data_IF_089705551728
#
_entry.id   IF_089705551728
#
_cell.length_a   1.000
_cell.length_b   1.000
_cell.length_c   1.000
_cell.angle_alpha   90.00
_cell.angle_beta   90.00
_cell.angle_gamma   90.00
#
_symmetry.space_group_name_H-M   'P 1'
#
loop_
_entity.id
_entity.type
_entity.pdbx_description
1 polymer ?
#
# COMPACT_ATOMS: atom_id res chain seq x y z
N UNK A 1 -20.66 -14.12 -2.94
CA UNK A 1 -21.45 -13.40 -2.24
C UNK A 1 -21.85 -11.94 -2.79
N UNK A 2 -22.69 -11.27 -2.69
CA UNK A 2 -22.78 -9.76 -2.53
C UNK A 2 -22.05 -8.60 -2.83
N UNK A 3 -21.97 -8.09 -4.56
CA UNK A 3 -20.50 -7.45 -3.78
C UNK A 3 -20.75 -6.12 -2.86
N UNK A 4 -19.57 -5.10 -3.09
CA UNK A 4 -20.24 -4.11 -1.70
C UNK A 4 -21.36 -3.38 -1.94
N UNK A 5 -22.44 -2.66 -1.09
CA UNK A 5 -23.51 -2.31 -1.26
C UNK A 5 -23.08 -0.56 -1.58
N UNK A 6 -21.91 -0.29 -1.38
CA UNK A 6 -21.37 1.30 -1.29
C UNK A 6 -20.57 1.14 -2.20
N UNK A 7 -20.89 2.29 -3.71
CA UNK A 7 -19.97 2.42 -5.01
C UNK A 7 -18.81 2.71 -4.36
N UNK A 8 -17.76 2.43 -4.96
CA UNK A 8 -15.92 2.84 -5.45
C UNK A 8 -16.19 4.31 -5.69
N UNK A 9 -15.79 5.19 -4.41
CA UNK A 9 -15.27 6.95 -4.94
C UNK A 9 -14.34 7.21 -5.54
N UNK A 10 -13.86 7.77 -6.28
CA UNK A 10 -12.58 8.77 -6.51
C UNK A 10 -12.31 9.78 -5.91
N UNK A 11 -11.15 9.95 -5.77
CA UNK A 11 -10.54 11.12 -4.97
C UNK A 11 -9.36 11.52 -6.07
N UNK A 12 -8.85 12.86 -6.18
CA UNK A 12 -8.16 13.40 -7.30
C UNK A 12 -6.60 12.61 -6.31
N UNK A 13 -5.84 12.60 -6.95
CA UNK A 13 -4.16 11.80 -6.50
C UNK A 13 -3.20 13.10 -6.11
N UNK A 14 -3.57 14.02 -5.13
CA UNK A 14 -3.15 15.25 -4.33
C UNK A 14 -3.88 16.41 -5.31
N UNK A 15 -3.24 17.15 -5.77
CA UNK A 15 -3.90 18.04 -6.53
C UNK A 15 -4.17 18.23 -8.13
N UNK A 16 -3.37 16.67 -8.35
CA UNK A 16 -3.40 16.86 -10.14
C UNK A 16 -4.93 16.19 -10.29
N UNK A 17 -4.98 16.68 -11.68
CA UNK A 17 -6.32 16.02 -12.28
C UNK A 17 -6.34 14.24 -12.71
N UNK A 18 -5.68 13.40 -11.93
CA UNK A 18 -5.51 12.59 -11.83
C UNK A 18 -6.47 11.74 -11.01
N UNK A 19 -7.95 11.34 -11.16
CA UNK A 19 -8.74 10.45 -10.45
C UNK A 19 -8.49 8.98 -10.26
N UNK A 20 -8.30 8.74 -8.74
CA UNK A 20 -8.16 7.39 -8.34
C UNK A 20 -9.34 6.94 -7.55
N UNK A 21 -9.04 5.42 -7.37
CA UNK A 21 -10.27 4.92 -6.61
C UNK A 21 -9.61 5.15 -4.95
N UNK A 22 -10.65 5.11 -4.36
CA UNK A 22 -10.15 5.14 -2.55
C UNK A 22 -9.53 4.22 -2.11
N UNK A 23 -9.55 2.60 -2.76
CA UNK A 23 -9.07 1.87 -2.82
C UNK A 23 -8.18 1.46 -3.91
N UNK A 24 -7.07 0.98 -4.11
CA UNK A 24 -5.95 0.80 -5.25
C UNK A 24 -5.56 -0.81 -4.31
N UNK A 25 -5.14 -1.40 -5.59
CA UNK A 25 -4.48 -2.86 -5.33
C UNK A 25 -2.84 -2.71 -5.36
N UNK A 26 -1.76 -3.09 -4.35
CA UNK A 26 -0.38 -3.62 -4.24
C UNK A 26 0.10 -4.86 -5.03
N UNK A 27 0.80 -4.89 -6.06
CA UNK A 27 1.12 -6.48 -6.09
C UNK A 27 2.68 -6.62 -5.77
N UNK A 28 2.59 -6.13 -4.21
CA UNK A 28 3.97 -6.52 -3.18
C UNK A 28 4.19 -8.52 -3.47
N UNK A 29 3.09 -8.90 -3.00
CA UNK A 29 2.64 -9.92 -2.94
C UNK A 29 1.68 -10.78 -4.27
N UNK A 30 1.64 -10.63 -4.99
CA UNK A 30 0.98 -11.51 -5.97
C UNK A 30 1.32 -12.72 -6.23
N UNK A 31 0.53 -13.58 -6.13
CA UNK A 31 0.62 -15.14 -6.00
C UNK A 31 0.84 -15.62 -7.51
N UNK A 32 0.23 -16.18 -8.26
CA UNK A 32 0.36 -16.79 -9.85
C UNK A 32 -0.47 -15.89 -10.97
N UNK A 33 -0.18 -15.77 -12.19
CA UNK A 33 -0.91 -14.69 -13.14
C UNK A 33 -2.31 -15.04 -12.89
N UNK A 34 -2.72 -16.21 -13.12
CA UNK A 34 -4.33 -16.58 -12.65
C UNK A 34 -4.77 -16.47 -11.80
N UNK A 35 -4.12 -16.23 -10.29
CA UNK A 35 -4.81 -15.36 -9.05
C UNK A 35 -4.56 -13.99 -9.37
N UNK A 36 -3.73 -13.77 -9.51
CA UNK A 36 -3.91 -12.08 -9.81
C UNK A 36 -5.10 -11.64 -10.70
N UNK A 37 -5.03 -12.48 -12.06
CA UNK A 37 -6.49 -11.95 -13.01
C UNK A 37 -7.22 -11.97 -12.75
N UNK A 38 -7.76 -13.30 -11.08
CA UNK A 38 -9.24 -13.60 -10.94
C UNK A 38 -9.12 -12.25 -9.94
N UNK A 39 -7.97 -11.95 -9.11
CA UNK A 39 -8.69 -10.78 -8.32
C UNK A 39 -8.13 -9.36 -8.45
N UNK A 40 -7.91 -9.06 -9.44
CA UNK A 40 -7.74 -7.91 -10.41
C UNK A 40 -8.91 -7.83 -11.73
N UNK A 41 -9.46 -8.91 -11.76
CA UNK A 41 -10.40 -8.68 -12.60
C UNK A 41 -11.71 -8.36 -11.29
N UNK A 42 -11.86 -8.67 -10.28
CA UNK A 42 -12.73 -8.54 -9.21
C UNK A 42 -12.72 -7.22 -8.99
N UNK A 43 -11.33 -6.98 -8.59
CA UNK A 43 -11.47 -5.21 -8.20
C UNK A 43 -12.02 -4.33 -9.45
N UNK A 44 -11.41 -4.58 -10.75
CA UNK A 44 -11.97 -3.71 -11.88
C UNK A 44 -13.19 -3.78 -11.58
N UNK A 45 -14.47 -4.90 -11.99
CA UNK A 45 -15.26 -4.55 -11.42
C UNK A 45 -16.39 -3.97 -10.32
N UNK A 46 -15.03 -3.93 -9.64
CA UNK A 46 -15.66 -3.39 -7.92
C UNK A 46 -15.09 -1.43 -8.17
N UNK A 47 -14.76 -1.24 -9.35
CA UNK A 47 -14.40 -0.01 -9.40
C UNK A 47 -12.81 0.95 -9.24
N UNK A 48 -12.36 -0.79 -8.68
CA UNK A 48 -10.24 -0.30 -8.53
C UNK A 48 -9.89 0.29 -9.83
N UNK A 49 -9.68 1.43 -10.13
CA UNK A 49 -8.92 1.87 -11.05
C UNK A 49 -7.27 1.42 -10.91
N UNK A 50 -7.07 1.90 -9.64
CA UNK A 50 -5.42 2.41 -9.67
C UNK A 50 -4.60 1.45 -8.73
N UNK A 51 -3.78 0.45 -9.82
CA UNK A 51 -2.93 -0.79 -9.57
C UNK A 51 -1.32 -0.37 -9.49
N UNK A 52 -0.42 -0.68 -8.50
CA UNK A 52 0.88 -0.48 -7.94
C UNK A 52 1.41 -1.78 -7.97
N UNK A 53 3.18 -1.15 -8.64
CA UNK A 53 3.71 -2.29 -8.23
C UNK A 53 5.35 -1.33 -7.92
N UNK A 54 6.98 -2.03 -7.88
CA UNK A 54 7.77 -1.74 -7.94
C UNK A 54 8.70 -2.42 -8.63
N UNK A 55 10.00 -2.31 -9.09
CA UNK A 55 10.79 -3.05 -10.01
C UNK A 55 11.75 -3.60 -8.75
N UNK A 56 11.46 -3.58 -7.87
CA UNK A 56 12.19 -4.74 -6.80
C UNK A 56 11.57 -5.89 -6.24
N UNK A 57 9.78 -5.24 -6.24
CA UNK A 57 8.82 -6.34 -5.99
C UNK A 57 9.38 -8.40 -6.35
N UNK A 58 9.72 -9.05 -5.74
CA UNK A 58 10.25 -10.03 -6.18
C UNK A 58 11.30 -10.57 -7.05
N UNK A 59 11.77 -9.78 -6.91
CA UNK A 59 12.89 -9.31 -7.89
C UNK A 59 12.78 -8.94 -9.78
N UNK A 60 11.67 -8.65 -9.22
CA UNK A 60 10.74 -7.83 -10.70
C UNK A 60 9.81 -9.21 -11.50
N UNK A 61 9.67 -10.10 -10.59
CA UNK A 61 8.67 -10.72 -11.26
C UNK A 61 7.06 -10.62 -11.04
N UNK A 62 6.89 -9.48 -9.56
CA UNK A 62 6.13 -8.99 -9.90
C UNK A 62 4.85 -7.99 -11.08
N UNK A 63 6.03 -7.32 -11.82
CA UNK A 63 5.93 -7.05 -12.71
C UNK A 63 5.80 -7.47 -14.42
N UNK A 64 6.39 -8.72 -13.85
CA UNK A 64 6.21 -9.71 -15.10
C UNK A 64 4.73 -10.21 -15.09
N UNK A 65 4.08 -10.74 -13.59
CA UNK A 65 2.41 -11.16 -13.64
C UNK A 65 1.55 -9.82 -14.10
N UNK A 66 1.98 -8.91 -13.71
CA UNK A 66 1.13 -7.65 -13.38
C UNK A 66 1.00 -7.73 -15.20
N UNK A 67 2.10 -7.10 -16.19
CA UNK A 67 2.36 -7.23 -17.29
C UNK A 67 1.64 -8.73 -18.08
N UNK A 68 1.45 -9.36 -17.63
CA UNK A 68 0.93 -10.69 -18.09
C UNK A 68 -0.78 -10.87 -17.99
N UNK A 69 -0.73 -10.02 -16.95
CA UNK A 69 -2.22 -9.98 -15.94
C UNK A 69 -3.02 -9.15 -17.24
N UNK A 70 -2.33 -7.79 -16.90
CA UNK A 70 -3.01 -6.05 -18.22
C UNK A 70 -3.39 -6.57 -19.54
N UNK A 71 -2.19 -7.29 -20.14
CA UNK A 71 -2.47 -8.11 -21.30
C UNK A 71 -3.48 -8.82 -21.70
N UNK A 72 -3.41 -9.76 -20.81
CA UNK A 72 -4.82 -11.07 -21.36
C UNK A 72 -6.28 -9.95 -20.93
N UNK A 73 -6.14 -8.90 -19.59
CA UNK A 73 -7.42 -8.39 -19.64
C UNK A 73 -7.49 -7.48 -20.80
N UNK A 74 -6.93 -7.03 -21.49
CA UNK A 74 -7.38 -6.67 -22.75
C UNK A 74 -7.94 -7.16 -24.02
N UNK A 75 -7.45 -8.19 -23.93
CA UNK A 75 -7.72 -9.12 -24.92
C UNK A 75 -8.79 -10.02 -24.63
N UNK A 76 -8.96 -10.40 -23.64
CA UNK A 76 -10.30 -10.98 -22.71
C UNK A 76 -11.70 -9.97 -22.62
N UNK A 77 -11.44 -8.20 -22.93
CA UNK A 77 -11.92 -7.23 -23.10
C UNK A 77 -12.69 -7.40 -21.20
N UNK A 78 -11.96 -7.05 -20.46
CA UNK A 78 -12.73 -6.92 -19.25
C UNK A 78 -12.27 -5.36 -18.92
N UNK A 79 -10.76 -4.59 -19.54
CA UNK A 79 -10.37 -3.59 -19.51
C UNK A 79 -9.63 -2.52 -20.67
N UNK A 80 -9.78 -1.66 -20.77
CA UNK A 80 -9.01 -1.32 -22.03
C UNK A 80 -7.83 -0.23 -21.22
N UNK A 81 -6.42 0.03 -21.56
CA UNK A 81 -5.17 0.37 -20.89
C UNK A 81 -5.92 1.79 -20.67
N UNK A 82 -6.46 2.69 -20.96
CA UNK A 82 -7.08 3.87 -20.60
C UNK A 82 -7.90 3.75 -19.65
N UNK A 83 -8.50 2.61 -19.27
CA UNK A 83 -9.76 2.50 -18.01
C UNK A 83 -8.72 2.32 -16.56
N UNK A 84 -7.46 1.80 -16.81
CA UNK A 84 -5.68 1.88 -15.71
C UNK A 84 -4.87 2.87 -15.23
N UNK A 85 -5.41 3.59 -13.93
CA UNK A 85 -4.45 4.13 -13.54
C UNK A 85 -2.74 3.08 -13.05
N UNK A 86 -1.54 3.28 -13.35
CA UNK A 86 -0.81 2.39 -13.51
C UNK A 86 0.17 2.99 -12.34
N UNK A 87 1.14 2.07 -11.40
CA UNK A 87 2.34 2.83 -10.64
C UNK A 87 3.20 2.04 -10.73
N UNK A 88 4.55 2.52 -11.30
CA UNK A 88 5.47 1.51 -10.51
C UNK A 88 6.73 2.53 -9.84
N UNK A 89 7.46 2.10 -8.90
CA UNK A 89 8.47 2.43 -8.19
C UNK A 89 10.12 2.16 -8.26
N UNK A 90 11.16 3.37 -8.34
CA UNK A 90 12.50 2.82 -8.82
C UNK A 90 12.87 3.37 -7.61
N UNK A 91 13.61 2.33 -6.98
CA UNK A 91 14.76 2.46 -5.66
C UNK A 91 15.51 1.09 -5.94
N UNK A 92 15.05 -0.22 -5.58
CA UNK A 92 15.78 -1.67 -5.80
C UNK A 92 15.76 -2.38 -6.85
N UNK A 93 16.38 -1.85 -7.41
CA UNK A 93 16.86 -2.74 -8.94
C UNK A 93 16.83 -4.14 -8.73
N UNK A 94 17.03 -4.94 -10.11
CA UNK A 94 17.14 -6.20 -10.08
C UNK A 94 18.64 -7.24 -10.55
N UNK A 95 19.05 -5.94 -10.25
CA UNK A 95 20.88 -6.12 -10.55
C UNK A 95 21.68 -6.08 -9.59
N UNK A 96 22.70 -6.86 -9.92
CA UNK A 96 23.59 -6.08 -8.85
C UNK A 96 24.17 -4.90 -9.31
N UNK A 97 25.21 -4.31 -8.19
CA UNK A 97 26.09 -3.04 -9.04
C UNK A 97 25.77 -1.35 -7.82
N UNK A 98 26.73 -0.58 -7.99
CA UNK A 98 26.71 0.51 -7.16
C UNK A 98 25.59 1.39 -7.82
N UNK A 99 24.92 1.35 -9.13
CA UNK A 99 23.97 2.38 -9.67
C UNK A 99 22.81 1.59 -10.08
N UNK A 100 22.60 0.14 -9.29
CA UNK A 100 21.44 -0.37 -9.72
C UNK A 100 20.20 -0.03 -8.39
N UNK A 101 20.44 0.74 -7.39
CA UNK A 101 19.74 1.31 -5.71
C UNK A 101 19.94 2.77 -6.11
N UNK A 102 18.75 3.31 -5.52
CA UNK A 102 18.75 4.89 -5.07
C UNK A 102 18.11 5.43 -6.05
N UNK A 103 17.96 6.62 -6.26
CA UNK A 103 17.43 7.51 -7.22
C UNK A 103 17.90 8.66 -8.31
N UNK A 104 19.19 8.50 -8.57
CA UNK A 104 20.06 8.88 -9.07
C UNK A 104 19.28 8.98 -10.89
N UNK A 105 19.67 9.97 -11.21
CA UNK A 105 19.16 9.90 -12.83
C UNK A 105 19.27 9.08 -13.62
N UNK A 106 20.34 8.40 -13.30
CA UNK A 106 21.19 6.90 -13.87
C UNK A 106 19.95 5.83 -13.57
N UNK A 107 19.78 5.72 -12.70
CA UNK A 107 18.72 4.77 -12.30
C UNK A 107 17.36 4.85 -12.33
N UNK A 108 16.91 5.81 -12.34
CA UNK A 108 15.74 6.37 -12.45
C UNK A 108 14.93 5.76 -14.40
N UNK A 109 16.08 6.43 -14.86
CA UNK A 109 15.76 6.52 -16.40
C UNK A 109 16.19 4.67 -16.68
N UNK A 110 17.21 3.70 -16.26
CA UNK A 110 17.36 2.41 -16.33
C UNK A 110 16.25 1.85 -15.80
N UNK A 111 16.24 1.91 -14.66
CA UNK A 111 14.95 1.43 -13.51
C UNK A 111 14.04 1.36 -14.08
N UNK A 112 12.64 2.66 -14.98
CA UNK A 112 11.79 2.75 -15.56
C UNK A 112 11.99 2.38 -16.88
N UNK A 113 12.81 2.07 -17.65
CA UNK A 113 12.80 1.16 -19.24
C UNK A 113 12.90 -0.25 -18.38
N UNK A 114 13.26 -0.88 -17.87
CA UNK A 114 13.08 -2.13 -17.46
C UNK A 114 12.06 -2.57 -16.74
N UNK A 115 11.52 -2.07 -15.84
CA UNK A 115 10.32 -1.77 -15.54
C UNK A 115 8.65 -1.88 -16.60
N UNK A 116 9.06 -1.02 -17.71
CA UNK A 116 8.08 -1.10 -18.45
C UNK A 116 8.09 -2.40 -19.34
N UNK A 117 9.53 -2.81 -19.64
CA UNK A 117 9.48 -3.90 -20.59
C UNK A 117 8.83 -5.18 -19.84
N UNK A 118 9.33 -5.17 -18.52
CA UNK A 118 8.48 -6.25 -17.23
C UNK A 118 7.34 -6.11 -17.88
N UNK A 119 6.86 -4.74 -17.23
CA UNK A 119 5.29 -4.56 -17.84
C UNK A 119 4.38 -4.88 -18.94
N UNK A 120 5.55 -5.05 -20.00
CA UNK A 120 4.98 -4.81 -21.32
C UNK A 120 4.02 -3.80 -21.58
N UNK A 121 4.38 -2.66 -20.92
CA UNK A 121 3.51 -0.80 -21.24
C UNK A 121 4.90 -0.06 -21.60
N UNK A 122 4.31 0.82 -22.79
CA UNK A 122 4.88 2.22 -23.08
C UNK A 122 5.08 2.99 -22.00
N UNK A 123 4.22 3.20 -20.98
CA UNK A 123 4.35 4.29 -20.04
C UNK A 123 3.64 3.90 -18.97
N UNK A 124 3.65 4.03 -18.05
CA UNK A 124 3.07 4.21 -16.58
C UNK A 124 2.67 5.51 -16.27
N UNK A 125 1.77 5.69 -15.19
CA UNK A 125 0.37 6.46 -15.14
C UNK A 125 1.07 7.65 -14.43
N UNK A 126 1.86 6.75 -12.83
CA UNK A 126 2.77 7.58 -11.78
C UNK A 126 4.17 6.81 -11.87
N UNK A 127 4.82 7.57 -11.57
CA UNK A 127 6.59 6.87 -11.59
C UNK A 127 6.65 7.54 -9.92
N UNK A 128 6.81 6.70 -9.10
CA UNK A 128 7.09 7.08 -7.76
C UNK A 128 8.58 6.74 -7.47
N UNK A 129 9.44 6.92 -6.75
CA UNK A 129 10.72 7.19 -6.29
C UNK A 129 10.46 6.61 -4.63
N UNK A 130 10.61 5.30 -4.54
CA UNK A 130 10.43 4.23 -3.98
C UNK A 130 10.43 4.39 -2.15
N UNK A 131 11.99 5.53 -2.10
CA UNK A 131 11.83 5.56 -0.78
C UNK A 131 13.18 7.03 -1.15
N UNK A 132 12.86 7.80 -0.33
CA UNK A 132 13.83 9.47 -0.08
C UNK A 132 15.47 8.53 -0.18
N UNK A 133 16.16 9.18 -0.83
CA UNK A 133 17.74 9.41 -0.80
C UNK A 133 17.93 10.26 -0.16
N UNK A 134 19.27 10.44 0.87
CA UNK A 134 19.91 11.80 1.60
C UNK A 134 20.76 12.14 0.55
N UNK A 135 20.83 12.12 -0.53
CA UNK A 135 21.67 12.56 -1.45
C UNK A 135 20.94 12.94 -2.94
N UNK A 136 19.54 13.08 -2.79
CA UNK A 136 18.56 13.19 -3.73
C UNK A 136 16.94 13.21 -2.97
N UNK A 137 16.53 14.46 -3.10
CA UNK A 137 15.28 14.62 -2.02
C UNK A 137 14.16 14.10 -3.23
N UNK A 138 13.31 13.89 -2.30
CA UNK A 138 12.21 13.06 -2.48
C UNK A 138 11.19 13.17 -1.28
N UNK A 139 9.89 13.10 -1.87
CA UNK A 139 8.57 13.34 -1.04
C UNK A 139 7.57 12.46 -2.40
N UNK A 140 6.92 11.53 -1.84
CA UNK A 140 5.34 11.01 -2.27
C UNK A 140 5.19 9.85 -1.67
N UNK A 141 5.75 8.39 -1.37
CA UNK A 141 5.03 7.37 -0.65
C UNK A 141 5.55 7.07 0.51
N UNK A 142 5.11 7.62 2.08
CA UNK A 142 5.58 7.26 3.16
C UNK A 142 4.54 6.28 3.69
N UNK A 143 4.86 4.87 4.33
CA UNK A 143 4.35 4.22 5.05
C UNK A 143 3.16 4.91 5.69
N UNK A 144 1.68 4.22 5.90
CA UNK A 144 0.81 5.13 6.85
C UNK A 144 -0.22 3.36 7.82
N UNK A 145 -0.18 3.57 8.43
CA UNK A 145 -1.08 2.87 9.63
C UNK A 145 -1.53 3.26 11.00
N UNK A 146 -2.10 2.68 11.55
CA UNK A 146 -2.45 2.96 13.15
C UNK A 146 -0.95 3.17 13.82
N UNK A 147 -0.12 2.35 13.77
CA UNK A 147 1.33 2.35 14.38
C UNK A 147 2.08 2.95 13.80
N UNK A 148 2.24 3.43 12.63
CA UNK A 148 3.28 4.96 12.20
C UNK A 148 2.40 5.28 11.36
N UNK A 149 2.80 6.49 12.18
CA UNK A 149 2.03 7.99 11.68
C UNK A 149 2.83 8.94 11.76
N UNK A 150 4.32 9.02 11.84
CA UNK A 150 5.14 10.07 12.04
C UNK A 150 5.67 10.76 11.00
N UNK A 151 5.35 9.95 9.76
CA UNK A 151 5.63 10.69 8.83
C UNK A 151 4.27 11.61 8.07
N UNK A 152 3.46 11.08 8.05
CA UNK A 152 2.08 11.48 7.32
C UNK A 152 1.59 12.37 8.56
N UNK A 153 1.42 12.91 9.86
CA UNK A 153 1.10 13.61 10.78
C UNK A 153 1.91 14.68 11.38
N UNK A 154 3.19 14.20 11.05
CA UNK A 154 4.38 14.64 11.46
C UNK A 154 5.52 15.39 10.62
N UNK A 155 6.31 14.81 10.08
CA UNK A 155 7.44 15.18 9.11
C UNK A 155 6.69 15.88 8.19
N UNK A 156 6.16 15.57 7.14
CA UNK A 156 5.27 15.88 6.10
C UNK A 156 4.70 17.26 6.16
N UNK A 157 3.93 17.41 7.56
CA UNK A 157 2.79 18.53 7.64
C UNK A 157 3.39 19.47 6.56
N UNK A 158 4.55 20.02 7.16
CA UNK A 158 4.77 21.65 5.67
C UNK A 158 4.73 21.11 4.69
N UNK A 159 4.82 19.79 3.73
CA UNK A 159 4.61 19.56 2.28
C UNK A 159 3.19 19.79 2.32
N UNK A 160 2.18 19.49 2.72
CA UNK A 160 0.65 19.94 2.85
C UNK A 160 0.26 21.67 2.89
N UNK A 161 1.07 21.95 4.28
CA UNK A 161 0.70 23.00 4.54
C UNK A 161 1.28 24.10 3.68
N UNK A 162 2.63 23.92 2.73
CA UNK A 162 3.37 24.66 2.01
C UNK A 162 2.95 24.76 0.62
N UNK A 163 3.11 23.27 0.02
CA UNK A 163 2.91 22.91 -1.10
C UNK A 163 1.96 22.11 -1.44
N UNK A 164 0.63 21.90 -0.71
CA UNK A 164 0.03 21.15 -1.01
C UNK A 164 -0.25 19.53 -1.57
N UNK A 165 1.09 19.12 -0.73
CA UNK A 165 1.55 17.57 -1.81
C UNK A 165 -0.15 16.69 -1.28
N UNK A 166 -0.40 16.12 -1.88
CA UNK A 166 -1.10 14.28 -1.55
C UNK A 166 -0.48 13.37 -2.02
N UNK A 167 -0.44 12.50 -0.38
CA UNK A 167 0.31 11.05 -0.23
C UNK A 167 -0.62 9.66 -0.85
N UNK A 168 0.85 8.87 -1.12
CA UNK A 168 -0.36 7.54 -1.55
C UNK A 168 0.63 6.70 -0.31
N UNK A 169 -0.12 6.04 0.19
CA UNK A 169 0.29 5.62 1.60
C UNK A 169 0.28 3.96 1.36
N UNK A 170 1.43 2.95 2.42
CA UNK A 170 1.10 1.91 2.08
C UNK A 170 1.32 1.06 3.18
N UNK A 171 0.91 -0.11 3.28
CA UNK A 171 0.90 -0.89 4.82
C UNK A 171 0.27 -0.67 5.77
N UNK A 172 -1.40 -0.29 5.54
CA UNK A 172 -2.73 -0.21 6.04
C UNK A 172 -2.89 -1.08 6.98
N UNK A 173 -2.50 -1.94 7.01
CA UNK A 173 -2.94 -3.18 8.17
C UNK A 173 -1.09 -3.47 8.29
N UNK A 174 -0.24 -3.09 8.23
CA UNK A 174 1.13 -3.57 9.08
C UNK A 174 1.28 -5.14 8.60
N UNK A 175 1.34 -5.19 7.57
CA UNK A 175 1.18 -6.45 6.98
C UNK A 175 0.45 -7.77 7.44
N UNK A 176 -0.66 -7.45 8.07
CA UNK A 176 -2.18 -7.94 8.35
C UNK A 176 -2.26 -8.38 9.84
N UNK A 177 -1.09 -7.14 10.84
CA UNK A 177 -1.22 -7.38 11.83
C UNK A 177 -2.42 -7.24 12.54
N UNK A 178 -3.10 -5.71 12.05
CA UNK A 178 -4.33 -4.79 12.40
C UNK A 178 -5.14 -6.04 11.72
N UNK A 179 -5.49 -6.97 11.26
CA UNK A 179 -6.48 -7.97 11.11
C UNK A 179 -7.39 -8.77 12.25
N UNK A 180 -5.71 -8.75 13.57
CA UNK A 180 -6.17 -9.76 14.78
C UNK A 180 -6.03 -11.38 14.51
N UNK A 181 -5.55 -11.59 12.94
CA UNK A 181 -5.39 -12.88 13.00
C UNK A 181 -3.82 -13.39 13.83
N UNK A 182 -2.96 -12.75 14.36
CA UNK A 182 -2.17 -12.96 15.12
C UNK A 182 -2.45 -12.93 17.05
N UNK A 183 -3.65 -12.66 17.30
CA UNK A 183 -4.18 -12.93 18.47
C UNK A 183 -3.78 -14.15 19.30
N UNK A 184 -3.78 -14.86 18.59
CA UNK A 184 -3.46 -16.71 18.99
C UNK A 184 -2.49 -17.61 18.67
N UNK A 185 -1.35 -16.43 18.58
CA UNK A 185 -0.48 -17.29 18.15
C UNK A 185 -0.04 -16.66 16.30
N UNK A 186 1.40 -17.29 15.76
CA UNK A 186 1.53 -16.90 14.40
C UNK A 186 1.09 -18.03 13.33
N UNK A 187 0.21 -17.83 12.77
CA UNK A 187 -0.51 -18.68 11.45
C UNK A 187 0.31 -19.19 10.59
N UNK A 188 0.42 -20.78 10.74
CA UNK A 188 1.28 -20.89 9.24
C UNK A 188 0.76 -20.31 7.86
N UNK A 189 1.85 -20.09 6.98
CA UNK A 189 1.41 -19.43 4.96
C UNK A 189 0.85 -17.98 5.76
N UNK A 190 0.86 -17.05 7.12
CA UNK A 190 0.93 -15.62 7.14
C UNK A 190 2.08 -15.15 6.93
N UNK A 191 2.25 -13.62 6.42
CA UNK A 191 3.09 -13.00 5.71
C UNK A 191 4.42 -12.77 7.05
N UNK A 192 4.10 -13.18 8.60
CA UNK A 192 5.19 -13.54 9.75
C UNK A 192 5.61 -14.73 9.78
N UNK A 193 5.09 -15.59 9.79
CA UNK A 193 5.79 -16.93 9.46
C UNK A 193 6.76 -17.09 8.26
N UNK A 194 6.50 -16.67 7.25
CA UNK A 194 6.94 -16.93 6.11
C UNK A 194 8.13 -15.78 5.47
N UNK A 195 8.04 -14.58 6.22
CA UNK A 195 8.93 -13.77 5.98
C UNK A 195 9.83 -12.84 7.54
N UNK A 196 10.95 -13.23 6.90
CA UNK A 196 12.21 -13.17 8.44
C UNK A 196 12.08 -11.32 8.14
N UNK A 197 12.32 -10.97 7.00
CA UNK A 197 11.73 -9.50 6.67
C UNK A 197 11.17 -8.98 7.42
N UNK A 198 10.03 -9.35 7.44
CA UNK A 198 8.54 -9.10 7.40
C UNK A 198 8.61 -8.94 9.21
N UNK A 199 8.91 -10.28 9.73
CA UNK A 199 9.00 -10.51 11.05
C UNK A 199 9.38 -9.41 11.68
N UNK A 200 11.28 -9.14 11.73
CA UNK A 200 12.14 -7.79 12.03
C UNK A 200 11.34 -6.38 12.03
N UNK A 201 10.25 -6.53 11.60
CA UNK A 201 9.59 -5.28 12.11
C UNK A 201 8.53 -5.17 13.07
N UNK A 202 8.46 -5.87 13.45
CA UNK A 202 7.87 -5.87 14.74
C UNK A 202 8.38 -7.40 16.14
N UNK A 203 9.21 -7.47 15.81
CA UNK A 203 10.14 -8.54 16.59
C UNK A 203 10.21 -7.47 17.43
N UNK A 204 10.88 -8.07 19.09
CA UNK A 204 10.63 -7.50 20.58
C UNK A 204 9.37 -6.31 20.92
N UNK A 205 8.72 -6.27 20.24
CA UNK A 205 7.26 -5.29 20.83
C UNK A 205 5.77 -5.84 19.72
N UNK A 206 5.77 -7.36 19.27
CA UNK A 206 4.23 -7.90 19.07
C UNK A 206 3.17 -8.26 19.75
N UNK A 207 3.77 -8.55 21.32
CA UNK A 207 2.88 -9.46 21.90
C UNK A 207 2.27 -7.68 22.51
N UNK A 208 2.79 -6.87 22.44
CA UNK A 208 2.05 -5.03 22.34
C UNK A 208 1.47 -4.93 21.58
N UNK A 209 1.73 -5.36 20.41
CA UNK A 209 0.99 -4.30 19.25
C UNK A 209 -0.56 -5.65 19.23
N UNK A 210 -0.42 -6.63 19.70
CA UNK A 210 -1.58 -7.16 19.31
C UNK A 210 -2.59 -7.18 20.41
N UNK A 211 -1.56 -7.40 21.80
CA UNK A 211 -2.56 -6.34 22.78
C UNK A 211 -3.67 -4.96 22.34
N UNK A 212 -2.89 -4.24 21.67
CA UNK A 212 -3.50 -2.72 21.58
C UNK A 212 -4.79 -3.78 20.15
N UNK A 213 -4.61 -4.53 19.26
CA UNK A 213 -5.33 -4.74 18.16
C UNK A 213 -6.73 -5.29 18.77
N UNK A 214 -6.69 -5.84 19.97
CA UNK A 214 -7.64 -6.86 20.88
C UNK A 214 -8.72 -5.95 21.42
N UNK A 215 -7.79 -4.42 22.19
CA UNK A 215 -8.42 -3.39 22.36
C UNK A 215 -9.22 -2.88 21.39
N UNK A 216 -9.23 -2.85 20.38
CA UNK A 216 -9.70 -2.09 19.22
C UNK A 216 -11.30 -3.43 18.75
N UNK A 217 -11.12 -4.73 18.98
CA UNK A 217 -12.33 -5.47 18.97
C UNK A 217 -13.48 -4.75 19.35
N UNK A 218 -13.82 -4.72 20.51
CA UNK A 218 -15.09 -3.91 21.01
C UNK A 218 -15.82 -2.26 20.05
N UNK A 219 -14.93 -1.52 19.53
CA UNK A 219 -15.04 -0.66 18.48
C UNK A 219 -15.51 -1.38 17.16
N UNK A 220 -14.82 -2.53 16.83
CA UNK A 220 -15.24 -3.29 15.29
C UNK A 220 -16.70 -3.81 15.59
N UNK A 221 -16.99 -4.59 16.72
CA UNK A 221 -17.91 -5.04 16.68
C UNK A 221 -19.18 -3.84 16.88
N UNK A 222 -19.23 -2.90 17.67
CA UNK A 222 -20.05 -1.78 17.71
C UNK A 222 -20.29 -1.52 16.54
N UNK A 223 -19.24 -1.48 15.59
CA UNK A 223 -19.50 -0.51 14.28
C UNK A 223 -19.82 -1.31 12.80
N UNK A 224 -20.14 -2.94 13.75
CA UNK A 224 -20.88 -4.20 12.70
C UNK A 224 -19.49 -4.44 11.33
N UNK A 225 -18.44 -4.35 11.93
CA UNK A 225 -17.15 -4.66 11.18
C UNK A 225 -16.03 -5.40 11.50
N UNK A 226 -15.31 -6.03 10.49
CA UNK A 226 -13.67 -6.67 10.79
C UNK A 226 -13.04 -5.77 11.71
N UNK A 227 -12.47 -5.88 12.31
CA UNK A 227 -10.65 -5.23 12.80
C UNK A 227 -9.98 -4.83 11.28
N UNK A 228 -10.05 -5.44 10.29
CA UNK A 228 -9.58 -5.45 8.69
C UNK A 228 -10.17 -4.23 8.49
N UNK A 229 -11.41 -4.28 8.29
CA UNK A 229 -12.40 -3.25 7.78
C UNK A 229 -12.23 -2.19 8.70
N UNK A 230 -12.26 -2.01 9.89
CA UNK A 230 -11.99 -0.77 10.99
C UNK A 230 -10.94 0.40 10.52
N UNK A 231 -9.74 -0.80 10.46
CA UNK A 231 -7.96 0.07 10.37
C UNK A 231 -8.40 0.22 8.54
N UNK A 232 -8.88 -0.03 6.96
CA UNK A 232 -8.61 0.55 5.94
C UNK A 232 -9.31 1.47 5.91
N UNK A 233 -10.89 1.27 6.93
CA UNK A 233 -12.07 2.64 7.02
C UNK A 233 -11.47 4.26 7.42
N UNK A 234 -10.78 3.46 8.47
CA UNK A 234 -10.11 4.28 9.64
C UNK A 234 -8.68 5.53 8.64
N UNK A 235 -7.77 4.68 7.84
CA UNK A 235 -7.14 5.00 7.02
C UNK A 235 -7.70 5.70 5.71
N UNK A 236 -8.81 5.24 5.31
CA UNK A 236 -9.77 6.24 4.41
C UNK A 236 -10.22 7.56 4.65
N UNK A 237 -10.35 7.40 5.85
CA UNK A 237 -10.86 8.55 6.36
C UNK A 237 -10.39 9.99 6.33
N UNK A 238 -9.48 9.41 6.65
CA UNK A 238 -8.36 10.90 6.68
C UNK A 238 -8.09 11.50 4.99
N UNK A 239 -8.90 12.62 4.91
CA UNK A 239 -8.67 13.41 4.06
C UNK A 239 -7.37 13.76 3.29
N UNK A 240 -6.37 13.73 4.11
CA UNK A 240 -4.50 13.62 3.41
C UNK A 240 -4.46 12.48 2.48
N UNK A 241 -5.14 11.38 2.77
CA UNK A 241 -5.36 9.84 2.31
C UNK A 241 -5.80 10.04 0.66
N UNK A 242 -5.03 10.26 -0.50
CA UNK A 242 -5.73 10.09 -2.34
C UNK A 242 -6.40 8.65 -1.54
N UNK A 243 -5.79 7.51 -1.83
CA UNK A 243 -5.91 5.73 -2.00
C UNK A 243 -5.06 5.32 -1.08
N UNK A 244 -5.96 4.30 -0.49
CA UNK A 244 -5.03 3.37 0.73
C UNK A 244 -4.95 2.23 -0.41
N UNK A 245 -3.49 1.55 -0.91
CA UNK A 245 -3.19 0.50 -1.01
C UNK A 245 -3.03 -1.09 -0.64
N UNK A 246 -4.22 -1.71 -1.57
CA UNK A 246 -4.92 -2.99 -0.31
C UNK A 246 -3.75 -3.71 -0.69
N UNK A 247 -3.68 -5.25 -0.41
CA UNK A 247 -3.24 -6.31 -0.80
C UNK A 247 -3.62 -7.84 -0.48
N UNK A 248 -4.21 -8.25 -1.24
CA UNK A 248 -4.86 -9.67 -1.06
C UNK A 248 -4.15 -10.60 -1.83
N UNK A 249 -4.17 -12.15 -1.45
CA UNK A 249 -3.66 -12.98 -1.85
C UNK A 249 -5.16 -14.12 -2.49
N UNK A 250 -6.12 -13.57 -2.25
CA UNK A 250 -7.58 -13.97 -2.87
C UNK A 250 -8.29 -12.89 -2.91
N UNK A 251 -9.44 -13.85 -4.00
CA UNK A 251 -10.81 -12.76 -4.05
C UNK A 251 -11.69 -12.50 -2.40
N UNK A 252 -12.05 -13.67 -1.87
CA UNK A 252 -12.38 -13.61 -0.74
C UNK A 252 -12.04 -12.36 0.69
N UNK A 253 -10.58 -12.41 0.21
CA UNK A 253 -9.84 -11.36 1.02
C UNK A 253 -10.04 -9.82 0.42
N UNK A 254 -9.99 -9.93 -0.52
CA UNK A 254 -10.25 -8.50 -1.55
C UNK A 254 -11.93 -7.94 -1.37
N UNK A 255 -12.60 -8.47 -1.51
CA UNK A 255 -13.96 -8.79 -0.94
C UNK A 255 -14.43 -8.51 0.66
N UNK A 256 -13.74 -9.03 1.85
CA UNK A 256 -13.55 -8.56 3.01
C UNK A 256 -13.29 -7.10 2.99
N UNK A 257 -11.98 -6.46 2.39
CA UNK A 257 -11.48 -5.24 2.23
C UNK A 257 -12.09 -4.48 1.97
N UNK A 258 -12.85 -4.80 0.63
CA UNK A 258 -13.93 -3.79 -0.06
C UNK A 258 -15.12 -3.31 1.31
N UNK A 259 -15.31 -4.03 1.73
CA UNK A 259 -16.18 -4.14 2.60
C UNK A 259 -16.24 -2.67 3.55
N UNK A 260 -14.83 -2.16 3.90
CA UNK A 260 -14.47 -0.94 4.68
C UNK A 260 -15.22 0.31 4.46
N UNK A 261 -15.60 -0.01 2.87
CA UNK A 261 -15.90 1.32 2.52
C UNK A 261 -17.40 2.11 3.05
N UNK A 262 -18.20 0.71 3.42
CA UNK A 262 -19.47 0.92 3.92
C UNK A 262 -18.95 1.25 5.63
N UNK A 263 -18.09 1.35 6.19
CA UNK A 263 -17.64 1.37 7.38
C UNK A 263 -16.80 2.87 7.81
N UNK A 264 -16.23 3.36 6.44
CA UNK A 264 -15.84 5.08 6.09
C UNK A 264 -16.61 5.69 6.81
N UNK A 265 -18.20 6.45 6.33
CA UNK A 265 -19.21 6.96 7.21
C UNK A 265 -19.67 6.59 8.29
N UNK A 266 -19.42 5.66 8.89
CA UNK A 266 -19.63 5.45 10.71
C UNK A 266 -17.96 6.20 11.11
N UNK A 267 -17.39 6.46 10.70
CA UNK A 267 -16.45 7.12 11.53
C UNK A 267 -16.24 8.16 11.56
N UNK A 268 -17.25 8.35 12.77
CA UNK A 268 -17.82 9.99 14.10
C UNK A 268 -16.12 10.23 13.90
N UNK A 269 -16.07 11.30 14.36
CA UNK A 269 -15.23 12.24 15.40
C UNK A 269 -14.79 11.77 16.77
N UNK A 270 -15.94 10.94 17.42
CA UNK A 270 -16.09 10.22 18.34
C UNK A 270 -15.56 8.60 18.49
N UNK A 271 -15.93 8.11 17.33
CA UNK A 271 -15.28 6.85 17.47
C UNK A 271 -13.69 6.77 16.78
N UNK A 272 -13.28 7.96 16.24
CA UNK A 272 -11.86 8.22 16.15
C UNK A 272 -11.36 8.77 17.67
N UNK A 273 -12.11 9.31 18.20
CA UNK A 273 -11.17 9.62 19.97
C UNK A 273 -11.08 8.36 20.73
N UNK A 274 -12.52 7.33 20.66
CA UNK A 274 -12.31 6.25 20.78
C UNK A 274 -10.71 5.05 20.33
N UNK A 275 -10.86 5.45 19.00
CA UNK A 275 -9.42 4.76 18.63
C UNK A 275 -7.73 5.22 19.30
N UNK A 276 -8.16 6.71 18.97
CA UNK A 276 -6.65 7.07 19.70
C UNK A 276 -6.84 7.13 20.96
N UNK A 277 -7.84 6.93 21.78
CA UNK A 277 -7.30 6.51 23.19
C UNK A 277 -6.95 5.23 23.67
N UNK A 278 -6.92 4.35 22.82
CA UNK A 278 -6.49 3.22 23.01
C UNK A 278 -4.52 2.89 21.72
N UNK A 279 -4.97 3.86 20.62
CA UNK A 279 -3.59 4.21 20.25
C UNK A 279 -3.11 5.23 19.66
N UNK A 280 -2.52 5.84 20.99
CA UNK A 280 -2.26 7.31 20.68
C UNK A 280 -1.24 7.62 19.83
N UNK A 281 -0.98 8.95 19.28
CA UNK A 281 0.16 9.44 18.26
C UNK A 281 0.89 9.50 18.79
N UNK A 282 1.99 8.80 19.10
CA UNK A 282 3.48 8.75 19.19
C UNK A 282 4.44 9.21 17.95
N UNK A 283 4.58 10.06 18.27
CA UNK A 283 5.76 10.85 16.97
C UNK A 283 6.68 10.39 17.52
N UNK A 284 7.56 9.48 16.45
CA UNK A 284 8.98 9.09 16.58
C UNK A 284 10.14 10.55 16.23
N UNK A 285 11.15 10.59 16.43
CA UNK A 285 11.89 11.41 15.60
C UNK A 285 12.28 10.85 14.67
N UNK A 286 12.33 11.23 13.62
CA UNK A 286 12.94 10.65 12.66
C UNK A 286 13.93 10.17 12.23
N UNK A 287 14.46 8.52 12.41
CA UNK A 287 15.60 8.05 12.82
C UNK A 287 15.96 7.90 10.77
N UNK A 288 17.46 8.18 11.07
CA UNK A 288 18.28 8.16 9.78
C UNK A 288 17.88 6.29 8.67
N UNK A 289 17.52 6.60 7.41
CA UNK A 289 17.11 5.26 6.40
C UNK A 289 18.33 5.03 6.06
N UNK A 290 18.73 3.52 6.63
CA UNK A 290 19.83 2.45 6.33
C UNK A 290 20.00 2.57 5.55
N UNK A 291 18.81 2.26 5.01
CA UNK A 291 18.86 1.68 2.83
C UNK A 291 19.41 2.41 2.27
N UNK A 292 19.46 3.99 2.44
CA UNK A 292 20.37 4.78 1.96
C UNK A 292 22.09 4.70 1.63
N UNK A 293 22.46 3.91 3.31
CA UNK A 293 23.39 3.22 3.36
C UNK A 293 24.31 2.08 2.09
N UNK A 294 23.18 1.36 1.51
CA UNK A 294 23.44 0.26 1.36
C UNK A 294 24.64 0.56 -0.17
N UNK A 295 24.67 1.67 -0.64
CA UNK A 295 25.68 1.86 -1.62
C UNK A 295 26.64 2.38 -1.23
N UNK A 296 26.64 2.81 0.22
CA UNK A 296 28.12 3.06 0.85
C UNK A 296 29.30 1.84 1.21
N UNK A 297 28.87 0.59 0.72
CA UNK A 297 29.90 -0.53 0.48
C UNK A 297 30.40 -0.30 -0.99
N UNK A 298 30.12 0.62 -1.81
CA UNK A 298 30.81 0.45 -3.12
C UNK A 298 31.36 2.18 -3.07
N UNK A 299 31.44 2.56 -1.65
CA UNK A 299 31.84 4.09 -1.63
C UNK A 299 33.46 3.88 -0.36
#
# INVERSE_FOLDING_TARGET
MAAPSTPMKYRFLGDSGLLVSQFSYGSWFTGTVDTAYEVMSYGFKNGINFWDTAEGYSEGAAEKILGEVFHRGVEEKVWTREDLVISTKIFIGTKEGPNNRGVSRKHLIEGTKASLKRLQLDYVDVLFCHRSEPYTPIEETPQYNLFERSYVEGSYDILYKKYNYGLTTWSPLLFGLLTGKYANGIPEGSRLAESEYVMNFVRGHLDYLINQVERLRPIAEELDCSLAQLALAWCTSNQRVSTVILGASSVSQLEENLKALEVVPKLTEEVKARIEAIIPLRLKVATYDHWPLFRSKWL
#
